data_IF_489323939188
#
_entry.id   IF_489323939188
#
_cell.length_a   1.000
_cell.length_b   1.000
_cell.length_c   1.000
_cell.angle_alpha   90.00
_cell.angle_beta   90.00
_cell.angle_gamma   90.00
#
_symmetry.space_group_name_H-M   'P 1'
#
loop_
_entity.id
_entity.type
_entity.pdbx_description
1 polymer ?
#
# COMPACT_ATOMS: atom_id res chain seq x y z
N UNK A 1 -10.69 -4.25 23.65
CA UNK A 1 -11.50 -4.18 22.56
C UNK A 1 -11.48 -3.58 21.18
N UNK A 2 -11.93 -2.42 21.71
CA UNK A 2 -11.92 -1.07 20.75
C UNK A 2 -11.11 -0.34 20.64
N UNK A 3 -10.29 -0.12 21.40
CA UNK A 3 -8.81 0.65 21.49
C UNK A 3 -7.61 -0.39 20.15
N UNK A 4 -8.20 -1.37 20.79
CA UNK A 4 -6.73 -2.37 20.07
C UNK A 4 -7.21 -2.97 18.16
N UNK A 5 -8.47 -2.60 18.06
CA UNK A 5 -9.10 -2.54 16.69
C UNK A 5 -8.67 -1.27 15.76
N UNK A 6 -9.08 -0.26 17.09
CA UNK A 6 -8.93 1.24 16.24
C UNK A 6 -7.31 1.40 15.50
N UNK A 7 -6.39 1.03 16.51
CA UNK A 7 -5.00 0.80 16.31
C UNK A 7 -4.39 -0.07 15.25
N UNK A 8 -5.44 -1.17 14.63
CA UNK A 8 -5.50 -2.14 13.48
C UNK A 8 -5.84 -1.81 12.50
N UNK A 9 -6.87 -0.87 12.66
CA UNK A 9 -7.38 0.24 11.32
C UNK A 9 -6.46 0.89 11.12
N UNK A 10 -5.94 1.79 11.69
CA UNK A 10 -5.33 2.76 11.93
C UNK A 10 -4.08 2.61 10.86
N UNK A 11 -3.95 1.05 11.18
CA UNK A 11 -2.23 0.48 10.71
C UNK A 11 -2.61 -0.08 9.27
N UNK A 12 -3.80 -0.61 8.83
CA UNK A 12 -4.19 -1.00 7.73
C UNK A 12 -4.23 -0.13 7.04
N UNK A 13 -5.09 1.33 7.16
CA UNK A 13 -5.15 2.28 6.67
C UNK A 13 -3.76 2.94 6.02
N UNK A 14 -2.78 3.19 6.60
CA UNK A 14 -1.79 3.76 6.85
C UNK A 14 -0.67 3.21 5.71
N UNK A 15 -0.93 1.12 5.38
CA UNK A 15 0.05 0.58 4.65
C UNK A 15 -0.86 0.67 3.28
N UNK A 16 -1.98 0.77 3.54
CA UNK A 16 -3.13 0.71 2.24
C UNK A 16 -2.83 2.33 1.25
N UNK A 17 -2.91 3.15 1.99
CA UNK A 17 -2.36 4.72 1.55
C UNK A 17 -1.03 4.21 1.20
N UNK A 18 0.19 3.77 1.89
CA UNK A 18 1.48 3.53 1.26
C UNK A 18 1.71 2.88 -0.45
N UNK A 19 0.83 1.61 -0.04
CA UNK A 19 0.68 1.05 -1.24
C UNK A 19 0.02 1.58 -2.63
N UNK A 20 -0.64 2.46 -2.25
CA UNK A 20 -1.73 3.02 -3.32
C UNK A 20 -0.67 3.95 -4.11
N UNK A 21 0.02 4.96 -3.26
CA UNK A 21 0.89 6.14 -3.45
C UNK A 21 2.20 5.45 -4.72
N UNK A 22 2.56 4.52 -3.84
CA UNK A 22 3.60 3.46 -4.66
C UNK A 22 3.61 2.96 -5.95
N UNK A 23 1.87 2.64 -6.34
CA UNK A 23 1.13 1.73 -7.77
C UNK A 23 1.09 3.34 -8.29
N UNK A 24 0.59 4.37 -8.13
CA UNK A 24 0.49 5.60 -8.61
C UNK A 24 2.04 6.17 -9.21
N UNK A 25 2.57 5.97 -8.16
CA UNK A 25 4.49 6.37 -9.05
C UNK A 25 4.80 5.11 -9.89
N UNK A 26 4.53 3.84 -9.58
CA UNK A 26 4.86 3.12 -10.78
C UNK A 26 3.91 3.43 -12.45
N UNK A 27 2.48 3.73 -12.43
CA UNK A 27 1.86 3.89 -12.96
C UNK A 27 2.15 5.31 -14.38
N UNK A 28 2.07 6.23 -13.27
CA UNK A 28 2.65 7.24 -13.88
C UNK A 28 3.71 7.87 -13.66
N UNK A 29 4.93 6.43 -14.02
CA UNK A 29 6.63 6.94 -13.74
C UNK A 29 6.94 7.60 -15.04
N UNK A 30 6.20 7.98 -16.14
CA UNK A 30 6.34 8.54 -16.95
C UNK A 30 6.02 10.06 -16.48
N UNK A 31 4.83 10.29 -16.08
CA UNK A 31 4.21 11.75 -15.60
C UNK A 31 5.21 12.39 -14.75
N UNK A 32 5.64 11.60 -13.60
CA UNK A 32 6.43 12.32 -12.65
C UNK A 32 7.89 12.54 -13.38
N UNK A 33 8.19 12.67 -15.07
CA UNK A 33 9.46 13.14 -15.17
C UNK A 33 10.00 14.87 -15.16
N UNK A 34 11.38 14.79 -14.95
CA UNK A 34 12.09 16.43 -14.71
C UNK A 34 11.16 17.12 -16.34
N UNK A 35 11.15 17.47 -15.80
CA UNK A 35 10.85 19.26 -17.08
C UNK A 35 12.08 19.23 -18.05
N UNK A 36 12.11 18.39 -19.02
CA UNK A 36 12.96 18.63 -20.14
C UNK A 36 14.26 17.23 -20.45
N UNK A 37 13.66 16.36 -19.14
CA UNK A 37 14.25 14.79 -19.62
C UNK A 37 12.87 14.11 -20.39
N UNK A 38 13.34 13.18 -21.09
CA UNK A 38 12.19 11.67 -21.80
C UNK A 38 12.44 10.50 -21.70
N UNK A 39 13.41 9.99 -20.67
CA UNK A 39 13.48 9.20 -19.54
C UNK A 39 12.75 9.19 -18.22
N UNK A 40 11.78 7.64 -17.98
CA UNK A 40 11.22 7.75 -16.68
C UNK A 40 11.39 8.49 -15.19
N UNK A 41 10.59 8.71 -14.43
CA UNK A 41 11.35 9.25 -13.31
C UNK A 41 11.96 7.91 -12.41
N UNK A 42 11.83 6.88 -12.61
CA UNK A 42 12.10 5.32 -12.55
C UNK A 42 12.16 4.31 -13.45
N UNK A 43 13.32 3.48 -13.02
CA UNK A 43 13.70 2.15 -14.77
C UNK A 43 12.63 1.11 -13.92
N UNK A 44 12.41 0.98 -15.26
CA UNK A 44 11.43 -0.53 -15.48
C UNK A 44 11.72 -1.32 -14.20
N UNK A 45 12.76 -1.75 -14.00
CA UNK A 45 13.09 -2.26 -12.75
C UNK A 45 12.65 -2.26 -11.50
N UNK A 46 12.87 -0.92 -11.01
CA UNK A 46 12.64 0.03 -9.77
C UNK A 46 10.75 -0.36 -9.98
N UNK A 47 10.19 0.32 -11.05
CA UNK A 47 8.73 0.12 -11.01
C UNK A 47 8.33 -1.18 -10.71
N UNK A 48 8.79 -2.75 -11.60
CA UNK A 48 8.37 -3.90 -10.94
C UNK A 48 9.14 -4.29 -9.56
N UNK A 49 9.89 -3.24 -9.00
CA UNK A 49 10.23 -3.50 -7.43
C UNK A 49 9.25 -3.05 -6.88
N UNK A 50 9.02 -1.71 -7.00
CA UNK A 50 7.82 -0.52 -6.12
C UNK A 50 6.29 -1.53 -6.35
N UNK A 51 6.06 -2.28 -7.20
CA UNK A 51 4.61 -2.69 -7.11
C UNK A 51 5.07 -4.17 -6.54
N UNK A 52 5.93 -4.66 -6.65
CA UNK A 52 6.33 -5.81 -5.55
C UNK A 52 6.35 -5.65 -4.23
N UNK A 53 6.69 -4.35 -3.52
CA UNK A 53 6.48 -3.94 -2.16
C UNK A 53 5.53 -3.32 -2.17
N UNK A 54 4.86 -2.97 -3.07
CA UNK A 54 3.02 -2.23 -2.69
C UNK A 54 2.38 -3.62 -2.27
N UNK A 55 2.32 -4.45 -3.19
CA UNK A 55 1.97 -6.30 -2.79
C UNK A 55 1.79 -6.36 -1.49
N UNK A 56 3.46 -6.42 -1.05
CA UNK A 56 3.75 -6.68 0.26
C UNK A 56 2.58 -6.53 1.23
N UNK A 57 2.47 -4.41 1.44
CA UNK A 57 1.87 -4.14 1.89
C UNK A 57 0.85 -4.00 2.05
N UNK A 58 -0.24 -4.69 0.86
CA UNK A 58 -1.21 -5.21 0.51
C UNK A 58 -1.62 -6.48 1.62
N UNK A 59 -0.96 -7.65 1.12
CA UNK A 59 -1.39 -8.84 1.82
C UNK A 59 -0.93 -8.88 2.99
N UNK A 60 0.05 -7.66 3.82
CA UNK A 60 0.35 -7.52 5.18
C UNK A 60 -1.15 -6.91 5.60
N UNK A 61 -1.51 -5.86 4.92
CA UNK A 61 -2.83 -4.94 5.10
C UNK A 61 -4.35 -6.35 5.64
N UNK A 62 -4.14 -7.15 4.68
CA UNK A 62 -5.37 -7.97 4.56
C UNK A 62 -5.09 -9.22 5.65
N UNK A 63 -4.07 -9.41 6.01
CA UNK A 63 -3.80 -10.47 7.16
C UNK A 63 -4.11 -10.01 8.59
N UNK A 64 -3.85 -8.58 8.80
CA UNK A 64 -4.37 -7.73 9.85
C UNK A 64 -5.37 -7.88 10.06
N UNK A 65 -6.35 -7.49 8.77
CA UNK A 65 -7.70 -7.22 8.74
C UNK A 65 -8.35 -8.52 9.03
N UNK A 66 -8.19 -9.84 8.38
CA UNK A 66 -8.62 -10.92 8.78
C UNK A 66 -8.01 -11.26 10.43
N UNK A 67 -7.60 -10.68 11.28
CA UNK A 67 -7.09 -10.89 12.56
C UNK A 67 -7.81 -9.45 13.65
N UNK A 68 -8.64 -8.96 13.07
CA UNK A 68 -9.56 -8.34 13.69
C UNK A 68 -10.55 -8.99 14.28
N UNK A 69 -10.83 -8.69 15.46
CA UNK A 69 -12.27 -9.47 16.26
C UNK A 69 -13.45 -8.17 16.35
N UNK A 70 -14.36 -8.84 14.79
CA UNK A 70 -15.35 -8.15 13.97
C UNK A 70 -16.10 -7.90 15.24
N UNK A 71 -16.40 -8.61 16.48
CA UNK A 71 -17.07 -8.88 17.23
C UNK A 71 -18.67 -9.11 17.12
N UNK A 72 -18.66 -10.27 16.33
CA UNK A 72 -19.82 -10.77 15.79
C UNK A 72 -20.06 -12.19 15.77
N UNK A 73 -19.85 -12.75 16.96
CA UNK A 73 -20.51 -14.12 17.66
C UNK A 73 -20.93 -13.98 18.63
N UNK A 74 -22.48 -14.01 18.94
CA UNK A 74 -22.93 -14.55 20.62
C UNK A 74 -22.30 -15.71 21.07
N UNK A 75 -21.64 -15.92 22.29
CA UNK A 75 -21.52 -17.11 23.18
C UNK A 75 -22.98 -18.17 22.66
#
# INVERSE_FOLDING_TARGET
MRSKNNELLNQIEARLMQAQSMIEVALNNHNYKCAGYDEPFIEHHQAGNLLWASSDLISLALDELGNMDLGGGKK
#
